data_IF_514609886263
#
_entry.id   IF_514609886263
#
_cell.length_a   1.000
_cell.length_b   1.000
_cell.length_c   1.000
_cell.angle_alpha   90.00
_cell.angle_beta   90.00
_cell.angle_gamma   90.00
#
_symmetry.space_group_name_H-M   'P 1'
#
loop_
_entity.id
_entity.type
_entity.pdbx_description
1 polymer ?
#
# COMPACT_ATOMS: atom_id res chain seq x y z
N UNK A 1 14.07 25.34 -3.80
CA UNK A 1 13.42 24.18 -2.64
C UNK A 1 12.66 22.70 -3.25
N UNK A 2 12.80 21.87 -3.13
CA UNK A 2 12.12 20.38 -3.52
C UNK A 2 10.83 20.22 -2.71
N UNK A 3 10.00 19.94 -2.78
CA UNK A 3 8.89 19.91 -2.18
C UNK A 3 8.55 18.07 -2.64
N UNK A 4 8.60 17.14 -1.40
CA UNK A 4 8.00 15.94 -2.42
C UNK A 4 6.44 16.37 -2.08
N UNK A 5 5.90 15.87 -3.22
CA UNK A 5 4.47 15.48 -3.57
C UNK A 5 3.91 14.86 -2.06
N UNK A 6 3.16 15.40 -1.20
CA UNK A 6 2.88 15.14 0.38
C UNK A 6 1.15 14.64 -0.06
N UNK A 7 1.51 13.63 -0.89
CA UNK A 7 -0.17 12.83 -1.03
C UNK A 7 -0.32 11.94 0.45
N UNK A 8 0.72 11.92 1.30
CA UNK A 8 0.30 11.01 2.58
C UNK A 8 0.53 9.70 1.91
N UNK A 9 1.22 9.33 0.93
CA UNK A 9 1.94 7.72 0.90
C UNK A 9 2.79 7.28 1.79
N UNK A 10 2.40 6.13 2.06
CA UNK A 10 3.85 5.28 3.08
C UNK A 10 4.36 4.65 1.91
N UNK A 11 5.27 3.80 2.37
CA UNK A 11 6.11 2.88 1.23
C UNK A 11 5.12 1.66 0.75
N UNK A 12 4.47 1.65 1.62
CA UNK A 12 3.46 0.18 1.37
C UNK A 12 1.86 1.04 0.22
N UNK A 13 1.91 1.73 0.13
CA UNK A 13 1.48 2.72 -0.98
C UNK A 13 1.74 2.29 -2.03
N UNK A 14 3.15 2.67 -1.86
CA UNK A 14 4.06 2.96 -3.25
C UNK A 14 4.34 1.37 -3.61
N UNK A 15 4.64 0.50 -2.88
CA UNK A 15 5.10 -1.07 -3.05
C UNK A 15 3.94 -1.57 -4.12
N UNK A 16 2.29 -1.36 -3.32
CA UNK A 16 1.05 -1.28 -3.73
C UNK A 16 1.05 -1.07 -5.20
N UNK A 17 1.40 0.13 -5.65
CA UNK A 17 1.01 0.76 -7.00
C UNK A 17 2.26 0.07 -8.02
N UNK A 18 3.22 -0.04 -7.66
CA UNK A 18 4.25 -1.05 -8.67
C UNK A 18 3.73 -2.49 -8.59
N UNK A 19 3.18 -3.09 -7.21
CA UNK A 19 3.13 -4.00 -7.25
C UNK A 19 4.21 -5.35 -7.35
N UNK A 20 5.13 -4.66 -5.95
CA UNK A 20 5.97 -5.19 -5.92
C UNK A 20 5.85 -6.11 -4.79
N UNK A 21 5.31 -7.65 -4.74
CA UNK A 21 4.92 -8.28 -3.63
C UNK A 21 6.05 -8.51 -2.81
N UNK A 22 7.07 -8.49 -3.12
CA UNK A 22 8.34 -8.94 -2.04
C UNK A 22 8.01 -7.93 -0.77
N UNK A 23 8.57 -6.37 -1.22
CA UNK A 23 8.53 -5.23 -0.75
C UNK A 23 7.09 -5.12 0.45
N UNK A 24 6.18 -5.56 -0.06
CA UNK A 24 5.33 -5.55 0.54
C UNK A 24 5.71 -6.35 1.74
N UNK A 25 5.65 -7.44 1.43
CA UNK A 25 5.61 -8.31 2.66
C UNK A 25 7.11 -7.69 3.62
N UNK A 26 8.22 -7.48 2.79
CA UNK A 26 9.07 -7.32 3.84
C UNK A 26 8.47 -6.01 4.89
N UNK A 27 7.82 -5.23 4.41
CA UNK A 27 7.30 -3.66 4.74
C UNK A 27 6.67 -4.15 6.27
N UNK A 28 5.43 -5.27 5.79
CA UNK A 28 4.09 -5.46 7.17
C UNK A 28 4.92 -6.51 7.80
N UNK A 29 6.48 -7.20 7.61
CA UNK A 29 6.95 -7.88 8.38
C UNK A 29 8.02 -6.94 10.03
N UNK A 30 8.17 -5.42 9.21
CA UNK A 30 8.45 -4.56 9.76
C UNK A 30 7.56 -4.25 10.74
N UNK A 31 6.31 -4.61 10.19
CA UNK A 31 5.24 -3.62 11.27
C UNK A 31 4.71 -2.56 10.99
N UNK A 32 4.54 -2.18 9.19
CA UNK A 32 4.06 -1.25 9.12
C UNK A 32 2.71 -1.62 9.02
N UNK A 33 1.66 -0.45 8.85
CA UNK A 33 0.23 -0.75 9.20
C UNK A 33 -0.69 -0.88 7.66
N UNK A 34 -1.00 -1.95 7.70
CA UNK A 34 -1.28 -2.34 6.51
C UNK A 34 -2.60 -1.18 5.98
N UNK A 35 -3.50 -0.92 7.02
CA UNK A 35 -4.24 0.11 7.31
C UNK A 35 -4.34 1.69 7.13
N UNK A 36 -2.77 2.25 6.72
CA UNK A 36 -2.64 3.64 6.81
C UNK A 36 -3.66 3.96 5.56
N UNK A 37 -3.87 5.14 5.71
CA UNK A 37 -4.44 5.79 4.68
C UNK A 37 -3.50 6.92 4.14
N UNK A 38 -3.83 7.29 3.02
CA UNK A 38 -2.78 8.70 2.47
C UNK A 38 -4.21 10.19 2.41
N UNK A 39 -3.52 10.99 2.11
CA UNK A 39 -4.31 12.43 1.89
C UNK A 39 -5.79 11.74 1.37
N UNK A 40 -5.88 11.03 0.60
CA UNK A 40 -7.24 10.85 -0.47
C UNK A 40 -7.82 9.76 0.39
N UNK A 41 -7.40 9.64 1.54
CA UNK A 41 -8.41 8.02 2.29
C UNK A 41 -8.50 7.00 1.81
N UNK A 42 -7.20 6.80 1.18
CA UNK A 42 -6.92 5.35 0.29
C UNK A 42 -5.74 4.69 0.93
N UNK A 43 -6.50 3.18 1.32
CA UNK A 43 -4.84 2.33 1.49
C UNK A 43 -4.28 1.78 0.63
N UNK A 44 -3.41 0.99 1.04
CA UNK A 44 -2.56 0.14 -0.02
C UNK A 44 -3.69 -0.88 -0.69
N UNK A 45 -4.67 -1.73 -0.10
CA UNK A 45 -5.30 -2.30 -0.48
C UNK A 45 -6.44 -1.77 -1.73
N UNK A 46 -6.69 -0.25 -1.31
CA UNK A 46 -7.67 0.46 -2.24
C UNK A 46 -6.80 0.51 -3.59
N UNK A 47 -5.20 1.41 -3.21
CA UNK A 47 -4.60 1.45 -4.58
C UNK A 47 -4.51 0.67 -5.59
N UNK A 48 -4.27 -1.19 -4.85
CA UNK A 48 -4.10 -1.71 -5.63
C UNK A 48 -5.57 -2.57 -6.19
N UNK A 49 -6.25 -2.42 -5.67
CA UNK A 49 -7.88 -2.85 -6.12
C UNK A 49 -7.99 -1.58 -7.52
N UNK A 50 -7.61 -0.57 -7.21
CA UNK A 50 -7.86 0.97 -8.29
C UNK A 50 -6.94 0.07 -9.53
N UNK A 51 -6.11 0.19 -9.35
CA UNK A 51 -4.89 -0.68 -10.39
C UNK A 51 -4.99 -1.83 -10.73
N UNK A 52 -5.71 -2.64 -10.20
CA UNK A 52 -6.19 -4.32 -10.51
C UNK A 52 -4.44 -4.94 -10.43
N UNK A 53 -4.09 -4.86 -9.14
CA UNK A 53 -3.04 -5.22 -9.18
C UNK A 53 -3.37 -6.58 -8.23
N UNK A 54 -3.99 -7.69 -8.85
CA UNK A 54 -4.89 -8.87 -8.27
C UNK A 54 -3.90 -9.75 -7.47
N UNK A 55 -2.60 -9.69 -7.58
CA UNK A 55 -1.49 -10.32 -6.69
C UNK A 55 -1.32 -9.24 -4.85
N UNK A 56 -1.54 -8.60 -5.37
CA UNK A 56 -1.34 -7.16 -4.53
C UNK A 56 -2.82 -7.19 -3.55
N UNK A 57 -3.77 -7.48 -4.24
CA UNK A 57 -4.52 -7.65 -3.34
C UNK A 57 -5.15 -8.74 -2.82
N UNK A 58 -4.64 -9.61 -3.16
CA UNK A 58 -4.44 -11.24 -2.21
C UNK A 58 -3.33 -10.77 -1.19
N UNK A 59 -2.25 -10.37 -1.36
CA UNK A 59 -1.22 -10.60 -0.62
C UNK A 59 -1.94 -9.50 1.12
N UNK A 60 -2.38 -8.22 0.45
CA UNK A 60 -2.67 -7.76 1.04
C UNK A 60 -3.92 -7.82 2.32
N UNK A 61 -4.76 -9.07 1.80
CA UNK A 61 -6.12 -9.26 2.17
C UNK A 61 -5.60 -10.29 3.27
N UNK A 62 -4.52 -11.30 2.83
CA UNK A 62 -4.03 -12.44 3.74
C UNK A 62 -3.29 -11.70 4.88
N UNK A 63 -3.03 -10.46 4.92
CA UNK A 63 -2.03 -10.22 6.31
C UNK A 63 -3.39 -8.90 6.88
N UNK A 64 -4.46 -9.08 6.48
CA UNK A 64 -5.82 -8.50 7.14
C UNK A 64 -6.08 -6.99 6.88
N UNK A 65 -5.86 -7.12 5.55
CA UNK A 65 -5.89 -5.76 5.37
C UNK A 65 -7.36 -5.64 4.84
N UNK A 66 -7.86 -3.94 5.04
CA UNK A 66 -10.03 -4.13 5.20
C UNK A 66 -9.43 -2.88 4.19
N UNK A 67 -11.02 -2.92 3.55
CA UNK A 67 -11.42 -1.72 2.77
C UNK A 67 -11.64 -0.63 3.39
#
# INVERSE_FOLDING_TARGET
>A
MIHAKDDGNTLLHFASRVGNIFLIRKLLQQGEDINAKNRAGQTALDIAEQDQKSEVVMELSRHGAQR
#
